data_IF_481180874406
#
_entry.id   IF_481180874406
#
_cell.length_a   1.000
_cell.length_b   1.000
_cell.length_c   1.000
_cell.angle_alpha   90.00
_cell.angle_beta   90.00
_cell.angle_gamma   90.00
#
_symmetry.space_group_name_H-M   'P 1'
#
loop_
_entity.id
_entity.type
_entity.pdbx_description
1 polymer ?
#
# COMPACT_ATOMS: atom_id res chain seq x y z
N UNK A 1 -5.19 -13.44 -7.84
CA UNK A 1 -4.22 -12.59 -8.38
C UNK A 1 -3.79 -12.05 -6.78
N UNK A 2 -2.33 -13.00 -6.43
CA UNK A 2 -2.01 -11.86 -5.27
C UNK A 2 -0.54 -10.69 -5.54
N UNK A 3 -1.11 -9.58 -4.67
CA UNK A 3 -0.35 -8.42 -4.88
C UNK A 3 0.30 -7.77 -3.83
N UNK A 4 1.69 -7.54 -3.62
CA UNK A 4 2.34 -7.16 -2.41
C UNK A 4 3.50 -6.06 -2.77
N UNK A 5 3.52 -5.61 -1.66
CA UNK A 5 4.27 -4.26 -1.34
C UNK A 5 4.93 -4.66 -0.22
N UNK A 6 6.22 -3.50 -0.31
CA UNK A 6 7.37 -3.63 1.14
C UNK A 6 6.68 -2.75 1.99
N UNK A 7 6.78 -3.41 3.38
CA UNK A 7 6.45 -2.50 4.48
C UNK A 7 7.96 -2.53 5.80
N UNK A 8 8.32 -1.80 6.30
CA UNK A 8 9.58 -1.68 7.02
C UNK A 8 8.92 -3.10 7.98
N UNK A 9 7.96 -2.11 8.75
CA UNK A 9 7.00 -2.92 10.09
C UNK A 9 5.87 -2.62 10.16
N UNK A 10 5.22 -3.26 10.77
CA UNK A 10 4.00 -3.20 11.44
C UNK A 10 3.93 -2.75 12.21
N UNK A 11 2.55 -1.68 13.04
CA UNK A 11 2.51 -1.62 13.98
C UNK A 11 2.23 -3.06 15.24
N UNK A 12 2.90 -2.73 16.47
CA UNK A 12 2.78 -4.14 17.29
C UNK A 12 1.31 -4.07 17.65
N UNK A 13 0.99 -5.86 17.88
CA UNK A 13 -0.98 -5.58 18.04
C UNK A 13 -1.62 -5.68 17.19
N UNK A 14 -1.01 -5.21 15.94
CA UNK A 14 -2.01 -5.11 14.44
C UNK A 14 -2.92 -6.76 14.40
N UNK A 15 -4.18 -6.78 14.14
CA UNK A 15 -5.20 -7.87 14.07
C UNK A 15 -5.92 -7.58 13.47
N UNK A 16 -5.94 -8.58 12.06
CA UNK A 16 -6.65 -8.25 10.87
C UNK A 16 -7.83 -8.96 11.37
N UNK A 17 -8.92 -8.01 10.70
CA UNK A 17 -10.61 -8.97 11.31
C UNK A 17 -10.86 -10.32 10.53
N UNK A 18 -11.27 -11.13 10.95
CA UNK A 18 -11.10 -12.42 10.27
C UNK A 18 -12.09 -12.49 8.80
N UNK A 19 -12.67 -11.81 8.24
CA UNK A 19 -12.87 -11.65 6.82
C UNK A 19 -11.76 -10.98 5.83
N UNK A 20 -11.02 -10.13 6.40
CA UNK A 20 -9.65 -9.81 5.87
C UNK A 20 -8.51 -10.76 5.70
N UNK A 21 -8.44 -11.27 7.72
CA UNK A 21 -6.72 -11.91 7.51
C UNK A 21 -7.22 -13.24 6.82
N UNK A 22 -7.93 -13.88 5.37
CA UNK A 22 -7.77 -14.78 4.46
C UNK A 22 -7.58 -13.62 3.23
N UNK A 23 -7.50 -12.44 3.19
CA UNK A 23 -7.17 -11.86 2.05
C UNK A 23 -5.96 -11.03 2.40
N UNK A 24 -5.56 -10.49 2.93
CA UNK A 24 -4.60 -9.80 3.23
C UNK A 24 -3.33 -10.79 4.48
N UNK A 25 -2.66 -10.63 4.04
CA UNK A 25 -1.21 -11.37 4.79
C UNK A 25 0.09 -10.69 5.23
N UNK A 26 0.55 -10.66 6.40
CA UNK A 26 1.56 -10.13 6.22
C UNK A 26 2.93 -11.15 6.35
N UNK A 27 4.24 -10.99 5.89
CA UNK A 27 5.39 -11.50 5.91
C UNK A 27 6.34 -10.46 6.59
N UNK A 28 6.43 -11.31 7.83
CA UNK A 28 7.75 -10.85 8.92
C UNK A 28 9.15 -10.59 8.15
N UNK A 29 9.24 -12.59 7.40
CA UNK A 29 10.64 -12.48 6.98
C UNK A 29 11.16 -11.76 6.05
N UNK A 30 9.95 -11.57 4.70
CA UNK A 30 10.29 -10.65 3.71
C UNK A 30 9.62 -8.81 4.01
N UNK A 31 9.35 -8.62 4.75
CA UNK A 31 8.88 -7.19 5.27
C UNK A 31 7.79 -6.53 4.34
N UNK A 32 6.66 -7.65 4.25
CA UNK A 32 6.20 -7.29 2.44
C UNK A 32 4.18 -7.84 3.26
N UNK A 33 3.58 -6.44 2.89
CA UNK A 33 1.87 -6.55 3.01
C UNK A 33 1.53 -7.01 1.80
N UNK A 34 1.00 -7.82 1.87
CA UNK A 34 0.28 -8.98 0.70
C UNK A 34 -1.84 -9.36 0.63
N UNK A 35 -1.59 -8.71 -0.46
CA UNK A 35 -3.29 -9.09 -0.61
C UNK A 35 -3.71 -9.69 -1.36
N UNK A 36 -5.03 -10.26 -1.32
CA UNK A 36 -5.40 -11.57 -2.56
C UNK A 36 -6.50 -11.26 -3.18
N UNK A 37 -6.92 -10.26 -4.28
CA UNK A 37 -7.54 -10.35 -5.08
C UNK A 37 -7.62 -8.65 -5.54
N UNK A 38 -9.56 -8.70 -5.87
CA UNK A 38 -9.62 -7.21 -5.79
C UNK A 38 -9.54 -6.19 -4.44
N UNK A 39 -8.47 -5.03 -4.29
CA UNK A 39 -9.30 -4.44 -2.79
C UNK A 39 -10.07 -3.23 -3.39
N UNK A 40 -10.87 -3.44 -2.74
CA UNK A 40 -12.37 -2.08 -2.75
C UNK A 40 -12.03 -1.19 -2.03
N UNK A 41 -12.15 0.20 -1.66
CA UNK A 41 -12.52 1.46 -1.17
C UNK A 41 -12.72 1.12 0.59
N UNK A 42 -13.62 0.35 0.36
CA UNK A 42 -14.10 0.23 1.65
C UNK A 42 -13.37 -0.59 2.23
N UNK A 43 -12.92 -2.05 1.35
CA UNK A 43 -11.74 -2.86 2.40
C UNK A 43 -10.48 -2.12 2.65
N UNK A 44 -10.27 -1.24 1.70
CA UNK A 44 -9.06 -0.19 2.10
C UNK A 44 -9.65 0.76 3.22
N UNK A 45 -10.80 1.77 3.69
CA UNK A 45 -10.93 2.37 4.44
C UNK A 45 -10.79 2.03 5.86
N UNK A 46 -11.34 0.28 6.08
CA UNK A 46 -11.38 -0.28 6.92
C UNK A 46 -10.32 -0.91 7.87
N UNK A 47 -9.24 -1.22 6.25
CA UNK A 47 -7.43 -1.75 6.64
C UNK A 47 -6.55 -0.14 7.56
N UNK A 48 -7.14 0.71 6.86
CA UNK A 48 -6.57 1.95 7.34
C UNK A 48 -6.77 2.25 8.44
N UNK A 49 -8.26 2.20 9.27
CA UNK A 49 -8.41 2.53 10.72
C UNK A 49 -7.96 1.52 11.18
N UNK A 50 -7.79 0.48 10.87
CA UNK A 50 -7.33 -0.78 12.10
C UNK A 50 -5.84 -0.12 12.52
N UNK A 51 -4.68 0.67 12.33
CA UNK A 51 -3.90 1.35 13.07
C UNK A 51 -3.92 2.62 11.95
N UNK A 52 -3.32 3.90 13.46
CA UNK A 52 -2.57 4.70 13.43
C UNK A 52 -1.24 4.75 13.02
N UNK A 53 -0.61 4.11 12.26
CA UNK A 53 0.67 3.83 12.12
C UNK A 53 0.98 4.39 10.61
N UNK A 54 1.59 5.39 10.56
CA UNK A 54 1.97 6.04 8.97
C UNK A 54 2.93 5.31 8.18
N UNK A 55 4.08 4.21 8.29
CA UNK A 55 4.11 3.30 7.77
C UNK A 55 3.09 2.29 7.12
N UNK A 56 2.56 1.80 7.40
CA UNK A 56 1.75 0.95 7.63
C UNK A 56 0.71 1.60 6.31
N UNK A 57 -0.07 2.78 6.80
CA UNK A 57 -0.94 3.21 5.55
C UNK A 57 -0.38 3.76 4.63
N UNK A 58 0.93 4.19 4.39
CA UNK A 58 1.54 4.53 3.39
C UNK A 58 1.65 3.24 2.15
N UNK A 59 2.34 1.96 2.96
CA UNK A 59 1.77 0.36 2.38
C UNK A 59 0.95 0.17 1.95
N UNK A 60 -0.21 0.17 2.64
CA UNK A 60 -1.54 0.40 2.24
C UNK A 60 -2.04 1.08 0.94
N UNK A 61 -1.56 2.17 0.71
CA UNK A 61 -1.87 3.23 0.20
C UNK A 61 -1.56 2.60 -1.07
N UNK A 62 -0.08 2.35 -1.30
CA UNK A 62 0.70 1.86 -2.52
C UNK A 62 0.37 0.31 -3.01
N UNK A 63 -0.60 -0.65 -2.12
CA UNK A 63 -0.97 -1.80 -2.03
C UNK A 63 -2.35 -1.85 -3.28
N UNK A 64 -2.84 -0.79 -2.39
CA UNK A 64 -4.52 -0.17 -2.91
C UNK A 64 -4.22 0.27 -4.24
N UNK A 65 -3.13 0.86 -5.05
CA UNK A 65 -2.95 1.37 -6.15
C UNK A 65 -2.53 0.36 -6.86
N UNK A 66 -1.76 -0.69 -6.41
CA UNK A 66 -1.44 -2.05 -7.07
C UNK A 66 -2.57 -2.66 -7.22
N UNK A 67 -3.41 -2.45 -6.22
CA UNK A 67 -4.60 -3.47 -6.96
C UNK A 67 -5.59 -3.15 -7.45
N UNK A 68 -5.35 -1.29 -8.19
CA UNK A 68 -6.57 -0.64 -9.00
C UNK A 68 -5.59 -0.32 -9.78
N UNK A 69 -4.56 -0.36 -10.47
CA UNK A 69 -4.16 0.19 -11.69
C UNK A 69 -3.46 -1.12 -12.61
N UNK A 70 -4.05 -2.24 -12.02
CA UNK A 70 -2.94 -3.05 -12.96
C UNK A 70 -3.75 -3.02 -14.69
N UNK A 71 -3.83 -2.17 -14.82
CA UNK A 71 -4.01 -1.97 -16.30
C UNK A 71 -2.93 -1.03 -17.07
N UNK A 72 -1.68 -1.40 -16.75
CA UNK A 72 -0.62 -1.28 -17.67
C UNK A 72 0.61 -2.06 -17.56
N UNK A 73 0.60 -3.29 -18.39
CA UNK A 73 1.92 -3.79 -18.50
C UNK A 73 3.29 -4.13 -17.94
N UNK A 74 3.73 -5.37 -17.88
CA UNK A 74 4.55 -6.09 -16.55
C UNK A 74 5.90 -5.44 -17.55
N UNK A 75 6.82 -6.43 -16.76
CA UNK A 75 8.12 -6.25 -16.95
C UNK A 75 9.29 -5.10 -16.52
N UNK A 76 9.79 -4.90 -15.46
CA UNK A 76 11.28 -5.28 -15.26
C UNK A 76 11.26 -5.27 -13.95
N UNK A 77 10.80 -6.88 -13.09
CA UNK A 77 12.13 -6.48 -11.76
C UNK A 77 12.58 -7.81 -11.90
N UNK A 78 13.96 -7.71 -12.51
CA UNK A 78 14.79 -8.46 -12.53
C UNK A 78 15.70 -7.61 -11.07
N UNK A 79 16.12 -8.15 -10.51
CA UNK A 79 17.36 -8.17 -9.48
C UNK A 79 17.94 -7.06 -9.56
N UNK A 80 17.47 -5.86 -8.93
CA UNK A 80 18.82 -4.86 -8.82
C UNK A 80 19.03 -4.25 -7.04
N UNK A 81 19.86 -4.72 -6.61
CA UNK A 81 20.13 -4.34 -5.35
C UNK A 81 20.64 -2.74 -5.61
N UNK A 82 20.49 -1.66 -4.57
CA UNK A 82 20.91 -0.55 -4.91
C UNK A 82 20.14 0.77 -5.18
N UNK A 83 19.25 1.57 -4.27
CA UNK A 83 19.66 2.92 -4.32
C UNK A 83 18.92 3.82 -5.34
N UNK A 84 18.19 4.12 -5.91
CA UNK A 84 17.91 5.56 -5.91
C UNK A 84 16.40 5.88 -5.38
N UNK A 85 15.78 7.25 -5.25
CA UNK A 85 15.16 7.45 -4.18
C UNK A 85 13.75 8.03 -4.28
N UNK A 86 13.13 8.58 -3.51
CA UNK A 86 12.41 9.34 -3.02
C UNK A 86 11.47 10.12 -4.47
N UNK A 87 10.39 9.88 -5.43
CA UNK A 87 9.99 10.58 -6.31
C UNK A 87 8.76 10.04 -6.53
N UNK A 88 7.68 9.79 -5.91
CA UNK A 88 6.45 9.84 -5.96
C UNK A 88 5.51 10.69 -4.93
N UNK A 89 6.16 11.51 -4.20
CA UNK A 89 5.82 12.54 -3.18
C UNK A 89 5.49 13.90 -4.35
N UNK A 90 5.95 14.33 -5.06
CA UNK A 90 5.38 15.86 -6.20
C UNK A 90 4.20 15.53 -6.71
N UNK A 91 3.74 14.81 -6.98
CA UNK A 91 2.66 14.64 -7.63
C UNK A 91 1.65 14.86 -7.00
N UNK A 92 1.48 14.61 -5.85
CA UNK A 92 0.18 14.93 -4.89
C UNK A 92 -0.04 16.32 -4.08
N UNK A 93 1.24 16.69 -4.04
CA UNK A 93 1.09 17.96 -3.33
C UNK A 93 0.88 19.10 -4.15
N UNK A 94 0.71 19.11 -5.39
CA UNK A 94 0.33 19.61 -6.43
C UNK A 94 -1.25 19.87 -6.52
N UNK A 95 -1.74 18.56 -6.44
CA UNK A 95 -3.21 18.57 -6.36
C UNK A 95 -3.87 18.75 -4.97
N UNK A 96 -3.44 18.82 -3.59
CA UNK A 96 -4.00 19.13 -2.87
C UNK A 96 -3.53 20.87 -2.81
N UNK A 97 -2.73 21.38 -3.49
CA UNK A 97 -2.36 22.44 -3.08
C UNK A 97 -3.30 23.47 -4.21
N UNK A 98 -3.55 22.90 -5.45
CA UNK A 98 -4.69 23.67 -5.90
C UNK A 98 -6.29 23.49 -5.36
N UNK A 99 -6.22 22.54 -4.64
CA UNK A 99 -7.61 22.47 -4.17
C UNK A 99 -8.02 23.33 -2.89
N UNK A 100 -7.19 24.04 -2.09
CA UNK A 100 -6.69 24.80 -0.72
C UNK A 100 -7.20 26.39 -1.54
N UNK A 101 -5.96 26.18 -2.93
CA UNK A 101 -6.11 27.99 -3.11
C UNK A 101 -7.27 28.56 -4.12
N UNK A 102 -8.14 27.14 -3.89
CA UNK A 102 -9.31 27.67 -5.08
C UNK A 102 -10.32 27.99 -4.26
N UNK A 103 -10.24 27.91 -3.13
CA UNK A 103 -11.61 27.89 -1.55
C UNK A 103 -11.47 29.65 -0.96
#
# INVERSE_FOLDING_TARGET
MIRAVSVDRLPEGLSFPGDLQRKIHYDPGQRRLAFEGFMSKATFDRLYRLADDREYRRALEELFQVCTFDDSDGAEHRHIQGLVPAMIGLACLAVVFALVMFM
#
